data_IF_306486733995
#
_entry.id   IF_306486733995
#
_cell.length_a   1.000
_cell.length_b   1.000
_cell.length_c   1.000
_cell.angle_alpha   90.00
_cell.angle_beta   90.00
_cell.angle_gamma   90.00
#
_symmetry.space_group_name_H-M   'P 1'
#
loop_
_entity.id
_entity.type
_entity.pdbx_description
1 polymer ?
#
# COMPACT_ATOMS: atom_id res chain seq x y z
N UNK A 1 42.32 -3.89 -11.97
CA UNK A 1 41.54 -3.08 -12.56
C UNK A 1 40.45 -4.30 -13.50
N UNK A 2 39.15 -3.69 -13.42
CA UNK A 2 38.14 -4.37 -13.92
C UNK A 2 37.48 -4.07 -14.90
N UNK A 3 37.74 -4.46 -16.08
CA UNK A 3 37.32 -3.95 -17.29
C UNK A 3 35.49 -3.84 -17.21
N UNK A 4 34.83 -2.63 -17.34
CA UNK A 4 33.91 -2.47 -17.75
C UNK A 4 33.10 -3.00 -19.05
N UNK A 5 32.23 -4.30 -19.01
CA UNK A 5 31.24 -4.50 -20.10
C UNK A 5 30.42 -4.09 -20.70
N UNK A 6 31.11 -3.29 -22.02
CA UNK A 6 30.34 -2.73 -23.13
C UNK A 6 30.73 -3.35 -24.27
N UNK A 7 29.75 -4.08 -24.68
CA UNK A 7 30.30 -4.35 -26.61
C UNK A 7 28.53 -3.90 -26.73
N UNK A 8 28.76 -2.52 -27.41
CA UNK A 8 27.61 -2.76 -28.61
C UNK A 8 27.65 -3.50 -30.16
N UNK A 9 26.79 -3.54 -30.97
CA UNK A 9 27.00 -4.69 -31.86
C UNK A 9 25.82 -3.84 -32.62
N UNK A 10 26.09 -3.24 -33.83
CA UNK A 10 25.57 -2.90 -34.62
C UNK A 10 24.91 -3.24 -35.97
N UNK A 11 24.67 -4.87 -35.92
CA UNK A 11 24.63 -6.18 -36.78
C UNK A 11 24.14 -6.81 -36.33
N UNK A 12 22.74 -7.34 -36.64
CA UNK A 12 22.43 -8.91 -36.46
C UNK A 12 22.99 -9.59 -34.84
N UNK A 13 21.89 -9.26 -34.24
CA UNK A 13 22.05 -9.82 -32.37
C UNK A 13 21.76 -11.74 -32.67
N UNK A 14 23.01 -12.24 -32.40
CA UNK A 14 22.47 -13.66 -32.26
C UNK A 14 22.05 -13.53 -30.92
N UNK A 15 21.21 -14.29 -30.32
CA UNK A 15 20.81 -14.55 -28.96
C UNK A 15 21.53 -15.70 -28.74
N UNK A 16 22.03 -15.75 -28.11
CA UNK A 16 23.06 -16.82 -27.38
C UNK A 16 21.46 -17.60 -26.25
N UNK A 17 21.26 -18.27 -26.30
CA UNK A 17 20.42 -18.63 -25.14
C UNK A 17 21.16 -19.55 -25.13
N UNK A 18 21.58 -19.56 -23.87
CA UNK A 18 22.38 -21.03 -22.86
C UNK A 18 20.96 -21.48 -21.88
N UNK A 19 21.38 -22.94 -21.66
CA UNK A 19 20.31 -23.58 -20.83
C UNK A 19 21.65 -23.36 -19.32
N UNK A 20 20.61 -22.95 -18.20
CA UNK A 20 21.21 -22.90 -16.75
C UNK A 20 20.67 -24.05 -16.26
N UNK A 21 21.90 -25.34 -15.96
CA UNK A 21 21.71 -26.35 -15.02
C UNK A 21 22.13 -26.06 -13.51
N UNK A 22 21.17 -26.18 -12.72
CA UNK A 22 21.05 -26.00 -10.89
C UNK A 22 21.02 -27.35 -10.97
N UNK A 23 21.96 -27.44 -10.68
CA UNK A 23 22.79 -28.99 -9.63
C UNK A 23 22.24 -28.50 -7.88
N UNK A 24 21.80 -29.24 -7.68
CA UNK A 24 20.85 -28.93 -6.15
C UNK A 24 20.44 -30.25 -5.51
N UNK A 25 20.87 -30.12 -4.14
CA UNK A 25 20.16 -31.39 -2.89
C UNK A 25 18.27 -31.38 -3.03
N UNK A 26 18.09 -31.99 -3.18
CA UNK A 26 17.03 -31.94 -3.26
C UNK A 26 16.08 -31.37 -1.72
N UNK A 27 17.07 -30.96 -0.75
CA UNK A 27 16.56 -30.53 0.24
C UNK A 27 16.94 -28.86 0.21
N UNK A 28 17.56 -28.44 -0.66
CA UNK A 28 17.79 -27.41 -0.73
C UNK A 28 16.48 -26.70 -2.01
N UNK A 29 16.30 -27.15 -2.68
CA UNK A 29 15.19 -27.12 -3.81
C UNK A 29 14.28 -26.97 -3.38
N UNK A 30 13.87 -27.94 -1.84
CA UNK A 30 12.17 -27.92 -1.15
C UNK A 30 12.55 -27.00 -0.38
N UNK A 31 13.73 -25.84 0.01
CA UNK A 31 13.41 -24.88 0.37
C UNK A 31 13.29 -23.32 -0.06
N UNK A 32 13.57 -23.73 -1.79
CA UNK A 32 13.26 -22.87 -2.49
C UNK A 32 12.15 -22.62 -2.88
N UNK A 33 11.76 -23.76 -3.37
CA UNK A 33 9.95 -23.91 -3.85
C UNK A 33 8.96 -23.26 -2.46
N UNK A 34 9.37 -23.87 -1.13
CA UNK A 34 8.59 -23.07 -0.31
C UNK A 34 8.85 -21.50 -0.40
N UNK A 35 9.83 -21.23 -0.18
CA UNK A 35 10.21 -19.48 0.10
C UNK A 35 9.25 -18.80 -1.84
N UNK A 36 9.48 -19.94 -2.36
CA UNK A 36 8.45 -18.87 -3.99
C UNK A 36 7.03 -19.34 -3.44
N UNK A 37 6.67 -20.24 -2.92
CA UNK A 37 5.25 -20.31 -2.31
C UNK A 37 4.67 -18.98 -1.68
N UNK A 38 5.39 -19.01 -0.57
CA UNK A 38 5.35 -17.53 0.55
C UNK A 38 5.29 -16.09 -0.50
N UNK A 39 6.28 -16.36 -1.34
CA UNK A 39 6.59 -14.95 -2.17
C UNK A 39 4.64 -14.83 -3.04
N UNK A 40 4.39 -15.72 -3.81
CA UNK A 40 3.52 -15.87 -4.49
C UNK A 40 2.24 -15.70 -3.81
N UNK A 41 2.17 -16.19 -2.46
CA UNK A 41 1.01 -15.52 -1.58
C UNK A 41 0.75 -14.20 -0.43
N UNK A 42 2.67 -13.31 -1.19
CA UNK A 42 2.69 -12.25 -0.41
C UNK A 42 1.74 -11.38 -1.64
N UNK A 43 2.41 -11.58 -2.92
CA UNK A 43 2.21 -11.09 -4.18
C UNK A 43 0.34 -10.84 -4.32
N UNK A 44 0.27 -12.34 -3.75
CA UNK A 44 -1.55 -12.27 -4.27
C UNK A 44 -2.46 -11.45 -3.19
N UNK A 45 -1.67 -10.79 -1.75
CA UNK A 45 -2.11 -10.06 -1.31
C UNK A 45 -2.42 -8.52 -1.65
N UNK A 46 -1.33 -8.19 -2.56
CA UNK A 46 -1.26 -6.65 -2.85
C UNK A 46 0.20 -6.47 -2.81
N UNK A 47 0.73 -5.23 -3.52
CA UNK A 47 1.78 -4.50 -3.60
C UNK A 47 2.18 -4.02 -2.34
N UNK A 48 3.37 -3.35 -1.73
CA UNK A 48 3.76 -2.79 -0.88
C UNK A 48 2.85 -1.48 -1.02
N UNK A 49 2.63 -0.81 -2.37
CA UNK A 49 2.46 0.14 -2.56
C UNK A 49 0.71 0.46 -2.40
N UNK A 50 -0.19 -0.61 -2.49
CA UNK A 50 -1.73 -0.34 -2.11
C UNK A 50 -1.38 -1.05 -1.01
N UNK A 51 -0.69 -1.80 -0.22
CA UNK A 51 -0.73 -1.31 1.48
C UNK A 51 -0.31 -0.09 1.95
N UNK A 52 0.71 0.77 1.75
CA UNK A 52 0.85 1.95 1.80
C UNK A 52 -0.07 2.84 2.06
N UNK A 53 -0.95 2.61 0.21
CA UNK A 53 -2.02 4.08 0.37
C UNK A 53 -2.91 3.58 1.34
N UNK A 54 -3.34 1.62 1.88
CA UNK A 54 -4.39 1.82 2.37
C UNK A 54 -4.72 2.14 3.95
N UNK A 55 -3.00 2.45 4.13
CA UNK A 55 -2.65 2.58 5.30
C UNK A 55 -2.86 4.15 5.56
N UNK A 56 -2.93 4.69 4.64
CA UNK A 56 -2.93 6.39 4.32
C UNK A 56 -3.98 6.71 4.64
N UNK A 57 -5.23 5.90 3.83
CA UNK A 57 -6.62 6.10 3.83
C UNK A 57 -6.70 6.18 4.80
N UNK A 58 -6.88 4.99 5.72
CA UNK A 58 -7.20 4.83 7.39
C UNK A 58 -7.15 5.81 8.41
N UNK A 59 -5.51 6.67 7.78
CA UNK A 59 -4.85 7.56 8.79
C UNK A 59 -6.22 8.22 9.51
N UNK A 60 -5.70 9.19 10.45
CA UNK A 60 -6.70 10.02 11.11
C UNK A 60 -7.17 11.33 10.03
N UNK A 61 -8.08 11.54 10.14
CA UNK A 61 -8.09 13.26 8.98
C UNK A 61 -9.28 14.35 9.49
N UNK A 62 -8.50 15.59 9.07
CA UNK A 62 -9.40 16.53 9.98
C UNK A 62 -10.50 16.65 9.46
N UNK A 63 -11.62 16.77 10.52
CA UNK A 63 -13.02 17.11 9.77
C UNK A 63 -13.14 18.23 8.91
N UNK A 64 -14.08 18.00 7.85
CA UNK A 64 -14.53 19.02 6.82
C UNK A 64 -15.13 19.97 6.99
N UNK A 65 -15.61 20.84 6.64
CA UNK A 65 -16.92 22.08 6.48
C UNK A 65 -17.26 22.13 5.33
N UNK A 66 -19.32 21.99 6.18
CA UNK A 66 -20.24 22.04 4.88
C UNK A 66 -20.60 23.83 4.54
N UNK A 67 -21.46 23.86 3.80
CA UNK A 67 -21.83 24.97 3.08
C UNK A 67 -22.07 25.94 4.57
N UNK A 68 -23.19 25.14 5.69
CA UNK A 68 -23.39 25.43 6.79
C UNK A 68 -23.10 25.11 7.87
N UNK A 69 -21.17 25.19 7.73
CA UNK A 69 -20.23 25.50 9.10
C UNK A 69 -20.17 23.85 9.94
N UNK A 70 -21.04 22.96 9.33
CA UNK A 70 -21.13 22.09 9.95
C UNK A 70 -19.86 20.97 10.15
N UNK A 71 -19.02 20.48 10.87
CA UNK A 71 -17.99 19.27 10.75
C UNK A 71 -18.84 17.83 10.59
N UNK A 72 -17.96 17.82 8.87
CA UNK A 72 -18.26 16.43 8.34
C UNK A 72 -17.38 15.70 7.90
N UNK A 73 -17.38 14.34 7.88
CA UNK A 73 -16.16 12.89 7.43
C UNK A 73 -15.39 13.81 6.66
N UNK A 74 -13.95 14.19 5.89
CA UNK A 74 -13.51 14.16 4.86
C UNK A 74 -13.64 12.99 3.36
N UNK A 75 -14.17 12.03 3.89
CA UNK A 75 -14.17 10.92 3.29
C UNK A 75 -15.73 10.65 2.79
N UNK A 76 -16.61 10.89 3.74
CA UNK A 76 -17.66 10.33 2.81
C UNK A 76 -18.71 11.68 2.94
N UNK A 77 -18.57 12.95 3.62
CA UNK A 77 -19.55 13.53 3.86
C UNK A 77 -20.22 13.31 5.05
N UNK A 78 -20.26 12.59 5.64
CA UNK A 78 -21.40 12.32 6.84
C UNK A 78 -21.33 13.11 8.13
N UNK A 79 -22.04 13.92 8.70
CA UNK A 79 -22.16 14.68 9.61
C UNK A 79 -21.48 13.90 10.96
N UNK A 80 -20.25 14.16 11.43
CA UNK A 80 -19.47 13.98 12.50
C UNK A 80 -19.49 14.98 13.74
N UNK A 81 -19.76 15.66 13.77
CA UNK A 81 -20.31 16.87 14.86
C UNK A 81 -21.98 17.15 14.95
N UNK A 82 -22.36 17.14 16.23
CA UNK A 82 -23.64 17.22 16.19
C UNK A 82 -23.68 18.12 16.68
N UNK A 83 -23.74 19.40 16.90
CA UNK A 83 -24.02 20.93 17.80
C UNK A 83 -25.34 21.50 17.85
N UNK A 84 -25.91 21.49 19.04
CA UNK A 84 -26.82 21.97 19.25
C UNK A 84 -26.90 22.28 21.04
N UNK A 85 -26.72 20.89 21.89
CA UNK A 85 -26.71 20.98 23.68
C UNK A 85 -25.81 19.97 23.73
N UNK A 86 -24.53 19.95 24.10
CA UNK A 86 -23.50 18.66 24.13
C UNK A 86 -23.42 17.52 23.03
N UNK A 87 -22.85 18.60 22.03
CA UNK A 87 -22.06 17.74 20.77
C UNK A 87 -21.05 16.68 21.27
N UNK A 88 -21.79 15.13 20.52
CA UNK A 88 -20.76 14.41 20.63
C UNK A 88 -19.58 14.56 19.42
N UNK A 89 -18.39 14.62 19.58
CA UNK A 89 -17.07 14.80 18.67
C UNK A 89 -16.64 12.94 18.46
N UNK A 90 -17.46 12.52 17.45
CA UNK A 90 -17.13 11.09 17.45
C UNK A 90 -15.67 10.82 16.78
N UNK A 91 -15.39 10.15 17.93
CA UNK A 91 -13.69 9.62 16.92
C UNK A 91 -13.20 9.09 15.85
N UNK A 92 -14.72 8.53 15.12
CA UNK A 92 -14.82 7.66 14.29
C UNK A 92 -15.95 7.86 13.67
N UNK A 93 -16.09 7.89 11.69
CA UNK A 93 -17.38 8.40 11.24
C UNK A 93 -18.45 7.27 11.44
N UNK A 94 -19.46 7.62 12.03
CA UNK A 94 -20.20 6.30 11.71
C UNK A 94 -20.67 5.51 10.51
N UNK A 95 -20.62 6.34 9.51
CA UNK A 95 -21.29 5.72 8.45
C UNK A 95 -19.62 4.67 7.13
N UNK A 96 -19.01 5.38 7.56
CA UNK A 96 -17.56 4.90 6.81
C UNK A 96 -16.29 4.48 8.06
N UNK A 97 -16.44 4.12 8.84
CA UNK A 97 -15.55 4.39 10.48
C UNK A 97 -14.16 5.14 9.83
N UNK A 98 -13.79 5.85 9.05
CA UNK A 98 -12.80 7.06 9.33
C UNK A 98 -12.76 7.58 10.51
N UNK A 99 -11.74 6.90 10.81
CA UNK A 99 -11.14 8.24 12.34
C UNK A 99 -10.97 9.76 11.68
N UNK A 100 -10.95 10.19 12.83
CA UNK A 100 -11.48 11.81 12.83
C UNK A 100 -10.29 12.33 13.76
N UNK A 101 -9.43 13.43 13.46
CA UNK A 101 -8.68 13.96 13.92
C UNK A 101 -9.21 15.60 14.84
N UNK A 102 -9.22 15.01 15.64
CA UNK A 102 -10.38 16.77 16.55
C UNK A 102 -8.85 17.57 17.22
N UNK A 103 -7.91 17.67 16.56
CA UNK A 103 -6.42 18.02 17.76
C UNK A 103 -6.61 19.37 16.98
N UNK A 104 -6.87 20.57 18.27
CA UNK A 104 -6.50 22.16 17.65
C UNK A 104 -7.89 22.56 17.27
N UNK A 105 -8.90 22.17 17.63
CA UNK A 105 -10.36 22.36 17.54
C UNK A 105 -10.91 22.75 18.40
N UNK A 106 -10.62 24.18 18.94
CA UNK A 106 -10.64 24.85 20.15
C UNK A 106 -11.86 25.69 20.36
#
# INVERSE_FOLDING_TARGET
MTDRLTMTSDKGGVAFTFDLDITCEKSEIMKILKVAEKLKAYEEIGTVEECREARERQGEKKPAKDEYNHDCCPNCGWIVCQDEYGGRYLPHCENCGQAIDWSGIE
#
